data_IF_289303268651
#
_entry.id   IF_289303268651
#
_cell.length_a   1.000
_cell.length_b   1.000
_cell.length_c   1.000
_cell.angle_alpha   90.00
_cell.angle_beta   90.00
_cell.angle_gamma   90.00
#
_symmetry.space_group_name_H-M   'P 1'
#
loop_
_entity.id
_entity.type
_entity.pdbx_description
1 polymer ?
#
# COMPACT_ATOMS: atom_id res chain seq x y z
N UNK A 1 10.00 -4.54 13.33
CA UNK A 1 11.19 -4.99 12.31
C UNK A 1 12.44 -5.33 13.09
N UNK A 2 13.05 -6.54 13.00
CA UNK A 2 14.87 -6.68 13.69
C UNK A 2 15.98 -6.20 12.84
N UNK A 3 16.08 -5.01 13.17
CA UNK A 3 17.62 -4.27 12.11
C UNK A 3 18.60 -4.85 12.23
N UNK A 4 19.00 -6.12 13.36
CA UNK A 4 20.07 -7.16 13.58
C UNK A 4 20.09 -7.90 14.83
N UNK A 5 20.11 -9.03 14.46
CA UNK A 5 20.20 -10.27 15.21
C UNK A 5 21.24 -10.68 15.71
N UNK A 6 22.14 -10.81 16.42
CA UNK A 6 24.05 -10.97 16.80
C UNK A 6 23.80 -12.20 17.81
N UNK A 7 24.49 -13.51 17.42
CA UNK A 7 24.66 -14.15 18.17
C UNK A 7 25.74 -15.30 17.74
N UNK A 8 26.49 -15.97 18.88
CA UNK A 8 27.56 -16.68 18.32
C UNK A 8 28.49 -16.09 18.41
N UNK A 9 29.87 -16.82 17.40
CA UNK A 9 31.23 -16.54 17.61
C UNK A 9 30.99 -15.51 16.12
N UNK A 10 31.14 -13.88 16.63
CA UNK A 10 30.76 -12.90 15.43
C UNK A 10 32.47 -12.27 15.05
N UNK A 11 32.21 -12.20 13.49
CA UNK A 11 33.61 -11.59 13.56
C UNK A 11 33.48 -10.06 13.47
N UNK A 12 34.88 -9.48 14.01
CA UNK A 12 34.91 -8.37 13.93
C UNK A 12 35.00 -6.93 13.15
N UNK A 13 35.15 -7.64 11.94
CA UNK A 13 34.63 -6.77 10.09
C UNK A 13 33.07 -6.40 10.34
N UNK A 14 31.46 -7.35 11.39
CA UNK A 14 30.66 -6.73 10.90
C UNK A 14 30.39 -5.60 11.93
N UNK A 15 31.50 -5.36 12.92
CA UNK A 15 31.31 -4.25 13.67
C UNK A 15 31.90 -2.75 13.37
N UNK A 16 32.13 -1.44 13.15
CA UNK A 16 30.27 -1.20 14.26
C UNK A 16 29.11 -1.42 13.65
N UNK A 17 28.37 -1.85 13.98
CA UNK A 17 27.09 -1.59 12.96
C UNK A 17 26.21 -0.24 13.47
N UNK A 18 26.03 0.77 12.64
CA UNK A 18 25.36 2.24 12.91
C UNK A 18 24.08 1.89 12.16
N UNK A 19 23.31 2.49 13.41
CA UNK A 19 21.66 2.77 12.48
C UNK A 19 21.31 3.95 12.82
N UNK A 20 20.49 4.82 11.84
CA UNK A 20 19.97 5.61 11.98
C UNK A 20 18.20 5.50 11.63
N UNK A 21 17.85 6.13 12.87
CA UNK A 21 16.82 5.87 13.15
C UNK A 21 15.75 7.26 13.11
N UNK A 22 14.49 7.43 12.66
CA UNK A 22 13.63 8.26 12.90
C UNK A 22 12.00 7.57 13.67
N UNK A 23 12.49 6.47 13.89
CA UNK A 23 11.79 6.21 15.41
C UNK A 23 12.20 5.81 16.54
N UNK A 24 11.62 4.72 17.38
CA UNK A 24 12.22 4.69 18.74
C UNK A 24 13.00 2.84 18.44
N UNK A 25 14.03 2.77 18.87
CA UNK A 25 15.33 1.84 18.82
C UNK A 25 15.18 1.04 20.24
N UNK A 26 14.95 -0.38 20.25
CA UNK A 26 15.18 -1.00 21.21
C UNK A 26 16.26 -1.66 21.26
N UNK A 27 17.08 -1.82 22.00
CA UNK A 27 18.17 -2.79 22.38
C UNK A 27 17.96 -3.79 23.48
N UNK A 28 17.89 -5.10 23.20
CA UNK A 28 17.82 -6.29 24.13
C UNK A 28 18.71 -7.09 23.89
N UNK A 29 19.44 -7.11 25.22
CA UNK A 29 20.41 -8.26 25.59
C UNK A 29 19.76 -9.13 26.59
N UNK A 30 20.04 -10.48 26.01
CA UNK A 30 19.65 -11.91 26.27
C UNK A 30 21.26 -12.94 26.48
N UNK A 31 21.04 -13.84 27.70
CA UNK A 31 22.02 -15.03 28.12
C UNK A 31 21.36 -15.82 28.31
N UNK A 32 21.58 -16.70 27.64
CA UNK A 32 20.98 -18.52 27.99
C UNK A 32 21.32 -18.37 29.43
N UNK A 33 20.39 -18.69 30.10
CA UNK A 33 20.35 -18.78 31.97
C UNK A 33 21.22 -20.76 32.04
N UNK A 34 20.89 -21.51 31.33
CA UNK A 34 21.88 -23.10 31.47
C UNK A 34 23.10 -23.24 31.11
N UNK A 35 23.65 -22.17 30.43
CA UNK A 35 25.09 -22.65 30.12
C UNK A 35 25.76 -21.29 30.71
N UNK A 36 26.66 -22.17 31.60
CA UNK A 36 28.37 -21.26 32.38
C UNK A 36 28.46 -19.93 32.17
N UNK A 37 28.37 -19.16 33.61
CA UNK A 37 28.78 -17.98 34.32
C UNK A 37 29.86 -17.22 33.26
N UNK A 38 30.23 -17.40 32.17
CA UNK A 38 31.64 -17.16 31.72
C UNK A 38 31.33 -16.89 30.21
N UNK A 39 29.91 -17.09 29.47
CA UNK A 39 28.90 -17.11 28.10
C UNK A 39 28.42 -15.51 28.12
N UNK A 40 28.39 -14.82 27.47
CA UNK A 40 28.44 -13.52 27.12
C UNK A 40 29.35 -12.65 26.01
N UNK A 41 28.57 -11.26 26.20
CA UNK A 41 29.54 -10.28 25.06
C UNK A 41 29.57 -9.52 25.89
N UNK A 42 30.31 -8.46 26.58
CA UNK A 42 29.72 -7.11 26.63
C UNK A 42 29.34 -6.06 24.94
N UNK A 43 28.83 -5.48 25.20
CA UNK A 43 29.13 -4.29 24.42
C UNK A 43 28.62 -2.87 24.67
N UNK A 44 29.51 -1.90 24.03
CA UNK A 44 29.06 -0.69 24.53
C UNK A 44 28.02 -0.35 22.84
N UNK A 45 26.89 1.20 23.44
CA UNK A 45 26.47 1.92 22.40
C UNK A 45 26.48 3.26 22.66
N UNK A 46 27.00 3.69 21.55
CA UNK A 46 26.06 5.29 22.03
C UNK A 46 25.13 6.07 20.85
N UNK A 47 24.64 6.61 20.96
CA UNK A 47 23.58 7.51 20.35
C UNK A 47 24.23 8.61 20.37
N UNK A 48 23.01 9.16 19.38
CA UNK A 48 23.36 10.74 19.17
C UNK A 48 22.09 11.78 18.87
N UNK A 49 21.34 12.23 18.89
CA UNK A 49 20.04 13.03 18.08
C UNK A 49 20.35 13.66 16.72
N UNK A 50 19.67 13.90 15.68
CA UNK A 50 20.04 14.33 14.76
C UNK A 50 18.78 15.46 14.29
N UNK A 51 18.61 16.50 13.97
CA UNK A 51 17.47 17.50 13.77
C UNK A 51 17.01 17.51 12.22
N UNK A 52 17.31 16.58 11.56
CA UNK A 52 16.56 16.29 9.87
C UNK A 52 15.47 15.93 9.93
N UNK A 53 14.81 17.24 9.02
CA UNK A 53 13.36 17.11 8.79
C UNK A 53 13.19 16.20 7.99
N UNK A 54 13.77 15.03 7.67
CA UNK A 54 13.82 14.20 6.29
C UNK A 54 12.52 12.96 6.34
N UNK A 55 11.88 12.94 7.46
CA UNK A 55 11.26 11.77 7.84
C UNK A 55 10.34 11.87 8.97
N UNK A 56 9.06 12.90 8.78
CA UNK A 56 8.00 12.93 9.77
C UNK A 56 6.38 12.71 9.29
N UNK A 57 5.62 13.11 10.61
CA UNK A 57 4.04 12.99 10.10
C UNK A 57 3.78 14.28 9.45
N UNK A 58 3.28 14.18 8.27
CA UNK A 58 3.24 15.58 7.72
C UNK A 58 1.60 15.87 7.13
N UNK A 59 1.00 16.83 7.33
CA UNK A 59 -0.38 16.99 6.55
C UNK A 59 0.24 17.74 5.42
N UNK A 60 -0.44 17.48 4.17
CA UNK A 60 -0.66 17.99 2.85
C UNK A 60 -2.45 18.51 2.74
N UNK A 61 -3.00 19.50 2.40
CA UNK A 61 -4.22 19.76 2.15
C UNK A 61 -4.34 20.49 0.82
N UNK A 62 -3.19 20.43 0.22
CA UNK A 62 -2.94 21.21 -1.32
C UNK A 62 -3.46 20.02 -2.52
N UNK A 63 -4.26 21.04 -3.68
CA UNK A 63 -5.13 20.00 -4.36
C UNK A 63 -3.87 19.11 -5.30
N UNK A 64 -2.42 19.29 -5.32
CA UNK A 64 -1.39 18.93 -6.29
C UNK A 64 0.18 19.35 -5.52
N UNK A 65 0.81 18.10 -5.61
CA UNK A 65 2.16 18.42 -4.79
C UNK A 65 3.05 17.81 -5.20
N UNK A 66 4.61 17.49 -4.73
CA UNK A 66 5.16 16.64 -4.66
C UNK A 66 6.04 16.12 -3.37
N UNK A 67 6.36 14.93 -3.14
CA UNK A 67 7.22 14.33 -1.98
C UNK A 67 8.37 14.06 -2.92
N UNK A 68 9.59 13.87 -2.20
CA UNK A 68 10.82 13.51 -2.43
C UNK A 68 11.62 13.84 -1.31
N UNK A 69 12.47 12.89 -1.09
CA UNK A 69 13.90 12.83 0.02
C UNK A 69 14.15 13.14 0.11
N UNK A 70 15.09 14.59 0.80
CA UNK A 70 16.40 15.30 0.34
C UNK A 70 17.02 14.68 1.15
N UNK A 71 18.40 15.29 -0.08
CA UNK A 71 20.01 14.80 0.09
C UNK A 71 20.38 14.88 1.28
N UNK A 72 21.30 13.37 2.26
CA UNK A 72 21.58 13.25 2.98
C UNK A 72 23.14 12.75 3.13
N UNK A 73 23.49 13.66 3.73
CA UNK A 73 24.89 13.01 3.77
C UNK A 73 25.29 11.81 4.47
N UNK A 74 26.13 11.00 3.69
CA UNK A 74 26.30 9.75 3.40
C UNK A 74 27.27 9.67 4.81
N UNK A 75 26.99 8.66 5.55
CA UNK A 75 27.63 8.37 6.72
C UNK A 75 29.22 7.65 6.10
N UNK A 76 30.41 7.65 6.51
CA UNK A 76 31.49 7.51 6.01
C UNK A 76 31.73 5.65 6.54
N UNK A 77 30.94 5.41 7.19
CA UNK A 77 30.55 3.80 7.88
C UNK A 77 30.43 2.53 6.69
N UNK A 78 31.05 1.74 6.43
CA UNK A 78 30.92 0.63 5.88
C UNK A 78 29.43 -0.31 6.32
N UNK A 79 28.85 -0.35 7.52
CA UNK A 79 28.05 -0.48 8.08
C UNK A 79 27.20 0.13 8.51
N UNK A 80 26.46 0.79 8.12
CA UNK A 80 25.40 1.79 8.44
C UNK A 80 24.20 1.07 7.37
N UNK A 81 22.96 1.45 8.68
CA UNK A 81 21.65 0.93 8.28
C UNK A 81 20.69 2.24 8.45
N UNK A 82 20.15 2.73 7.10
CA UNK A 82 18.88 3.41 7.38
C UNK A 82 17.65 2.78 7.62
N UNK A 83 16.84 3.14 8.61
CA UNK A 83 15.46 2.87 9.64
C UNK A 83 14.61 3.73 9.65
N UNK A 84 13.64 3.33 8.49
CA UNK A 84 12.90 4.80 8.42
C UNK A 84 11.46 4.53 8.50
N UNK A 85 10.35 5.34 8.94
CA UNK A 85 9.07 5.16 8.80
C UNK A 85 8.52 6.30 8.82
N UNK A 86 8.36 6.89 7.82
CA UNK A 86 7.32 7.81 7.22
C UNK A 86 6.17 7.96 7.19
N UNK A 87 5.53 8.90 7.50
CA UNK A 87 4.01 9.01 7.05
C UNK A 87 3.76 10.66 6.63
N UNK A 88 2.83 10.59 5.33
CA UNK A 88 2.46 11.75 4.91
C UNK A 88 0.78 11.53 4.99
N UNK A 89 -0.08 12.06 5.19
CA UNK A 89 -1.65 12.58 5.05
C UNK A 89 -1.80 13.33 3.81
N UNK A 90 -2.46 13.21 3.22
CA UNK A 90 -3.52 13.87 2.34
C UNK A 90 -4.36 13.99 2.22
N UNK A 91 -5.42 15.04 2.77
CA UNK A 91 -6.02 15.78 3.16
C UNK A 91 -6.74 16.43 1.79
N UNK A 92 -8.12 16.62 1.11
CA UNK A 92 -8.94 17.03 0.29
C UNK A 92 -10.07 17.36 0.96
N UNK A 93 -9.79 18.42 1.10
CA UNK A 93 -11.44 19.02 1.90
C UNK A 93 -12.83 18.94 0.62
N UNK A 94 -12.85 18.61 -0.26
CA UNK A 94 -13.86 18.30 -1.22
C UNK A 94 -13.30 16.73 -2.06
N UNK A 95 -14.57 16.31 -2.37
CA UNK A 95 -14.66 15.14 -2.81
C UNK A 95 -14.04 15.28 -4.50
N UNK A 96 -12.82 14.25 -4.58
CA UNK A 96 -11.79 14.50 -5.89
C UNK A 96 -11.63 13.11 -5.84
N UNK A 97 -11.35 13.15 -7.60
CA UNK A 97 -10.59 11.99 -7.53
C UNK A 97 -9.28 12.59 -7.35
N UNK A 98 -8.45 11.40 -6.65
CA UNK A 98 -7.18 11.56 -6.08
C UNK A 98 -6.21 10.34 -6.93
N UNK A 99 -5.13 10.96 -7.85
CA UNK A 99 -3.94 10.35 -8.74
C UNK A 99 -2.80 10.66 -7.86
N UNK A 100 -2.29 9.50 -8.09
CA UNK A 100 -1.02 9.35 -7.50
C UNK A 100 0.32 8.42 -8.22
N UNK A 101 1.23 9.64 -8.44
CA UNK A 101 2.75 9.04 -9.10
C UNK A 101 3.41 8.64 -8.63
N UNK A 102 3.90 7.45 -8.64
CA UNK A 102 5.09 7.31 -7.52
C UNK A 102 6.37 6.62 -8.59
N UNK A 103 7.30 7.04 -8.82
CA UNK A 103 8.70 7.02 -9.29
C UNK A 103 9.81 6.17 -8.68
N UNK A 104 10.60 5.52 -8.81
CA UNK A 104 11.71 5.30 -8.26
C UNK A 104 13.41 4.92 -9.52
N UNK A 105 14.13 5.02 -9.31
CA UNK A 105 15.38 4.68 -10.26
C UNK A 105 16.31 3.63 -9.51
N UNK A 106 15.96 2.86 -8.41
CA UNK A 106 16.30 1.95 -7.64
C UNK A 106 15.57 0.64 -8.22
N UNK A 107 16.85 -0.20 -7.99
CA UNK A 107 16.26 -1.32 -8.29
C UNK A 107 16.50 -2.39 -6.89
N UNK A 108 16.03 -2.66 -6.24
CA UNK A 108 16.33 -3.13 -4.88
C UNK A 108 14.76 -4.01 -4.34
N UNK A 109 15.00 -5.13 -3.67
CA UNK A 109 13.66 -5.74 -2.88
C UNK A 109 12.64 -4.82 -2.28
N UNK A 110 11.35 -5.48 -2.06
CA UNK A 110 10.58 -4.65 -1.58
C UNK A 110 10.32 -4.87 -0.05
N UNK A 111 11.59 -5.71 0.57
CA UNK A 111 12.28 -5.22 1.41
C UNK A 111 13.37 -4.62 2.23
N UNK A 112 13.44 -4.20 1.34
CA UNK A 112 14.44 -2.64 1.42
C UNK A 112 13.64 -1.52 1.59
N UNK A 113 13.06 -1.14 1.19
CA UNK A 113 11.77 -0.26 1.20
C UNK A 113 11.01 -0.32 0.10
N UNK A 114 9.62 0.12 0.85
CA UNK A 114 8.28 -0.02 0.05
C UNK A 114 7.71 1.53 0.68
N UNK A 115 6.96 1.79 -0.06
CA UNK A 115 5.79 3.31 0.04
C UNK A 115 4.55 2.49 -0.21
N UNK A 116 3.95 2.30 0.80
CA UNK A 116 2.26 2.00 1.20
C UNK A 116 1.02 2.98 0.83
N UNK A 117 0.39 2.64 0.14
CA UNK A 117 -1.18 3.90 0.29
C UNK A 117 -2.15 3.25 0.79
N UNK A 118 -2.62 3.88 2.06
CA UNK A 118 -3.85 3.63 2.79
C UNK A 118 -4.77 4.40 2.91
N UNK A 119 -6.18 4.13 3.15
CA UNK A 119 -7.12 4.77 3.48
C UNK A 119 -6.82 5.62 4.83
N UNK A 120 -7.65 6.59 5.18
CA UNK A 120 -7.12 7.03 6.61
C UNK A 120 -8.72 6.52 7.35
N UNK A 121 -8.17 5.57 8.47
CA UNK A 121 -9.12 5.72 9.89
C UNK A 121 -8.81 6.46 11.38
N UNK A 122 -9.80 6.93 11.47
CA UNK A 122 -9.68 7.78 12.80
C UNK A 122 -9.78 7.15 14.00
N UNK A 123 -10.52 5.93 13.97
CA UNK A 123 -10.34 5.23 14.96
C UNK A 123 -8.82 3.81 14.64
N UNK A 124 -7.77 4.34 13.72
CA UNK A 124 -6.55 3.78 13.60
C UNK A 124 -5.84 4.10 14.66
N UNK A 125 -5.20 2.80 15.69
CA UNK A 125 -3.98 3.14 16.44
C UNK A 125 -2.71 3.34 15.78
N UNK A 126 -2.33 2.86 14.65
CA UNK A 126 -1.43 3.21 14.23
C UNK A 126 -1.38 3.94 13.64
N UNK A 127 -1.35 5.49 14.12
CA UNK A 127 -0.99 6.95 13.00
C UNK A 127 -2.30 6.95 11.72
N UNK A 128 -3.42 6.11 12.26
CA UNK A 128 -5.08 6.34 11.48
C UNK A 128 -4.77 5.65 10.40
N UNK A 129 -3.81 4.56 10.12
CA UNK A 129 -3.77 4.08 9.39
C UNK A 129 -5.05 3.02 9.26
N UNK A 130 -5.56 3.04 8.17
CA UNK A 130 -7.08 2.22 7.98
C UNK A 130 -6.28 1.30 6.76
N UNK A 131 -7.48 0.97 5.90
CA UNK A 131 -6.99 -0.60 4.90
C UNK A 131 -6.01 -0.26 3.76
N UNK A 132 -5.24 -1.00 3.35
CA UNK A 132 -3.85 -0.83 2.24
C UNK A 132 -4.90 -1.01 1.21
N UNK A 133 -4.43 0.11 0.36
CA UNK A 133 -4.93 0.39 -0.78
C UNK A 133 -4.18 -0.32 -1.73
N UNK A 134 -2.68 0.24 -1.95
CA UNK A 134 -1.75 0.00 -2.81
C UNK A 134 -0.55 -0.33 -2.08
N UNK A 135 0.72 -0.72 -2.74
CA UNK A 135 2.15 -1.21 -2.41
C UNK A 135 2.81 -0.68 -3.49
N UNK A 136 3.79 0.11 -3.50
CA UNK A 136 4.84 0.57 -4.33
C UNK A 136 5.93 0.12 -4.35
N UNK A 137 7.19 -0.98 -4.79
CA UNK A 137 8.20 -1.27 -4.80
C UNK A 137 8.67 -0.46 -5.31
N UNK A 138 10.21 -0.39 -4.80
CA UNK A 138 11.64 -0.14 -5.44
C UNK A 138 11.49 -0.23 -7.04
N UNK A 139 11.44 -1.65 -7.69
CA UNK A 139 11.44 -2.46 -8.56
C UNK A 139 10.73 -1.87 -9.37
N UNK A 140 9.57 -1.25 -9.14
CA UNK A 140 8.52 -0.95 -9.73
C UNK A 140 8.70 0.46 -10.88
N UNK A 141 9.99 0.97 -10.82
CA UNK A 141 10.25 2.01 -11.38
C UNK A 141 9.46 3.01 -11.34
N UNK A 142 8.09 2.94 -11.98
CA UNK A 142 7.09 4.08 -12.45
C UNK A 142 5.68 3.44 -11.74
N UNK A 143 4.55 3.84 -11.33
CA UNK A 143 3.32 3.44 -10.95
C UNK A 143 2.65 4.57 -11.21
N UNK A 144 1.38 4.46 -11.45
CA UNK A 144 0.18 5.52 -11.38
C UNK A 144 -1.13 4.93 -10.73
N UNK A 145 -1.18 5.38 -9.34
CA UNK A 145 -2.64 4.93 -9.04
C UNK A 145 -4.22 5.65 -8.70
N UNK A 146 -4.73 5.74 -9.37
CA UNK A 146 -6.18 5.83 -9.12
C UNK A 146 -7.08 5.81 -8.18
N UNK A 147 -7.11 6.55 -7.15
CA UNK A 147 -7.71 6.10 -5.79
C UNK A 147 -9.37 6.05 -6.05
N UNK A 148 -10.00 4.76 -5.54
CA UNK A 148 -11.25 5.01 -5.52
C UNK A 148 -12.36 6.56 -4.99
N UNK A 149 -13.24 6.72 -5.51
CA UNK A 149 -14.04 7.65 -5.48
C UNK A 149 -14.88 7.99 -4.41
N UNK A 150 -14.65 9.21 -3.93
CA UNK A 150 -14.77 9.94 -2.52
C UNK A 150 -13.91 9.28 -1.32
N UNK A 151 -12.64 8.87 -1.80
CA UNK A 151 -11.64 8.90 -1.04
C UNK A 151 -10.94 10.47 -0.33
N UNK A 152 -11.40 11.43 -0.09
CA UNK A 152 -10.66 12.55 0.08
C UNK A 152 -9.63 12.49 1.29
N UNK A 153 -9.27 11.32 2.17
CA UNK A 153 -8.09 11.59 3.15
C UNK A 153 -7.68 10.44 2.95
N UNK A 154 -6.20 9.88 2.46
CA UNK A 154 -5.59 9.06 2.39
C UNK A 154 -4.00 9.52 3.38
N UNK A 155 -3.55 8.19 3.60
CA UNK A 155 -2.27 8.15 4.38
C UNK A 155 -0.96 7.50 3.44
N UNK A 156 -0.10 7.92 3.15
CA UNK A 156 0.91 6.99 2.24
C UNK A 156 2.27 7.36 3.44
N UNK A 157 2.44 6.18 3.40
CA UNK A 157 3.79 5.37 4.79
C UNK A 157 4.95 5.39 3.60
N UNK A 158 5.85 5.67 3.94
CA UNK A 158 7.06 5.10 3.70
C UNK A 158 7.94 4.01 4.72
N UNK A 159 8.22 2.90 3.97
CA UNK A 159 8.91 1.88 5.46
C UNK A 159 10.00 1.34 4.62
N UNK A 160 11.74 1.91 5.21
CA UNK A 160 12.87 1.81 4.75
C UNK A 160 13.68 0.87 6.04
N UNK A 161 14.25 -0.68 5.40
CA UNK A 161 15.30 -1.03 6.38
C UNK A 161 16.19 -1.35 5.23
N UNK A 162 17.65 -0.21 4.95
CA UNK A 162 18.28 -0.62 3.76
C UNK A 162 19.28 -0.02 4.14
N UNK A 163 20.57 -0.36 3.88
CA UNK A 163 22.46 0.27 3.50
C UNK A 163 22.36 1.73 2.48
N UNK A 164 21.68 1.77 1.47
CA UNK A 164 21.55 2.74 0.69
C UNK A 164 20.21 3.35 0.89
N UNK A 165 19.84 4.84 1.25
CA UNK A 165 18.78 5.52 1.38
C UNK A 165 17.96 5.12 -0.13
N UNK A 166 16.16 5.53 0.64
CA UNK A 166 15.43 5.29 -0.48
C UNK A 166 15.21 6.77 -1.22
N UNK A 167 15.02 6.41 -2.98
CA UNK A 167 15.47 7.40 -3.98
C UNK A 167 13.81 6.77 -4.83
N UNK A 168 12.79 7.79 -4.20
CA UNK A 168 11.58 8.33 -4.55
C UNK A 168 11.13 9.57 -4.91
N UNK A 169 10.31 9.34 -5.83
CA UNK A 169 9.23 11.06 -5.96
C UNK A 169 8.08 10.42 -6.45
N UNK A 170 6.81 10.91 -5.15
CA UNK A 170 5.40 11.01 -5.18
C UNK A 170 5.11 11.82 -5.79
N UNK A 171 4.33 12.03 -6.50
CA UNK A 171 3.42 13.33 -7.23
C UNK A 171 1.86 13.24 -6.67
N UNK A 172 1.36 14.00 -6.31
CA UNK A 172 -0.48 13.76 -6.49
C UNK A 172 -1.13 14.72 -6.78
N UNK A 173 -1.77 14.72 -7.72
CA UNK A 173 -2.88 15.46 -8.33
C UNK A 173 -4.58 15.30 -7.78
N UNK A 174 -5.11 16.15 -7.23
CA UNK A 174 -6.90 15.70 -7.15
C UNK A 174 -7.36 16.97 -7.86
N UNK A 175 -8.21 16.05 -8.67
CA UNK A 175 -9.13 16.62 -9.92
C UNK A 175 -10.71 16.62 -9.53
N UNK A 176 -11.60 17.87 -9.98
CA UNK A 176 -12.78 17.65 -9.66
C UNK A 176 -13.33 16.79 -10.70
N UNK A 177 -13.94 15.27 -10.95
CA UNK A 177 -14.73 14.98 -11.76
C UNK A 177 -15.95 15.90 -11.78
N UNK A 178 -16.23 16.65 -12.63
CA UNK A 178 -17.32 17.24 -13.04
C UNK A 178 -18.19 16.47 -14.34
N UNK A 179 -19.05 15.55 -13.67
CA UNK A 179 -19.94 14.71 -14.74
C UNK A 179 -20.31 15.77 -15.95
N UNK A 180 -19.61 15.52 -17.45
CA UNK A 180 -19.88 16.71 -18.29
C UNK A 180 -20.80 16.51 -19.10
N UNK A 181 -21.56 17.73 -18.56
CA UNK A 181 -23.39 17.84 -18.96
C UNK A 181 -23.22 18.70 -19.98
N UNK A 182 -22.19 19.24 -20.30
CA UNK A 182 -22.16 19.71 -21.47
C UNK A 182 -22.34 19.02 -22.79
N UNK A 183 -22.40 17.76 -23.08
CA UNK A 183 -23.05 17.27 -23.69
C UNK A 183 -23.79 16.26 -23.44
N UNK A 184 -24.91 16.25 -24.58
CA UNK A 184 -26.51 15.74 -24.19
C UNK A 184 -26.21 14.17 -23.35
N UNK A 185 -27.42 13.50 -23.06
CA UNK A 185 -27.23 12.30 -22.94
C UNK A 185 -27.07 11.25 -24.20
N UNK A 186 -25.97 10.52 -23.40
CA UNK A 186 -25.23 9.87 -24.51
C UNK A 186 -26.41 9.05 -25.41
N UNK A 187 -26.30 9.52 -26.75
CA UNK A 187 -27.21 9.03 -28.33
C UNK A 187 -27.54 7.74 -27.89
N UNK A 188 -28.36 7.05 -27.65
CA UNK A 188 -28.69 5.55 -27.74
C UNK A 188 -28.19 5.38 -28.94
N UNK A 189 -27.36 3.92 -29.28
CA UNK A 189 -26.16 3.00 -30.29
C UNK A 189 -27.61 2.83 -31.00
N UNK A 190 -27.53 3.27 -32.17
CA UNK A 190 -28.79 2.93 -33.26
C UNK A 190 -28.52 1.47 -33.30
N UNK A 191 -30.10 1.20 -33.21
CA UNK A 191 -31.17 0.03 -32.87
C UNK A 191 -30.20 -0.88 -33.89
N UNK A 192 -30.12 -2.55 -33.17
CA UNK A 192 -30.27 -3.54 -34.12
C UNK A 192 -31.37 -3.36 -34.91
N UNK A 193 -31.07 -3.82 -36.07
CA UNK A 193 -32.66 -4.24 -37.03
C UNK A 193 -33.54 -5.18 -36.61
N UNK A 194 -34.41 -4.36 -36.15
CA UNK A 194 -35.84 -5.40 -35.94
C UNK A 194 -36.20 -5.45 -37.00
N UNK A 195 -35.93 -6.46 -37.79
CA UNK A 195 -36.97 -7.20 -38.99
C UNK A 195 -38.12 -7.66 -38.48
N UNK A 196 -38.98 -6.96 -38.85
CA UNK A 196 -40.36 -7.03 -38.77
C UNK A 196 -41.10 -8.02 -39.47
N UNK A 197 -42.50 -8.75 -39.09
CA UNK A 197 -43.52 -9.36 -39.43
C UNK A 197 -43.34 -10.39 -40.36
N UNK A 198 -43.89 -12.07 -40.12
CA UNK A 198 -45.01 -12.18 -40.85
C UNK A 198 -46.26 -12.82 -39.90
N UNK A 199 -47.35 -12.25 -40.11
CA UNK A 199 -48.61 -12.87 -39.15
C UNK A 199 -49.50 -13.50 -40.77
N UNK A 200 -49.85 -14.60 -40.16
CA UNK A 200 -50.69 -15.05 -40.97
C UNK A 200 -51.65 -15.66 -39.99
N UNK A 201 -53.07 -15.82 -40.42
CA UNK A 201 -54.33 -16.03 -39.64
C UNK A 201 -54.98 -17.15 -39.35
N UNK A 202 -55.60 -17.44 -38.04
CA UNK A 202 -56.64 -18.44 -38.08
C UNK A 202 -56.95 -19.63 -38.69
N UNK A 203 -56.76 -20.58 -37.95
CA UNK A 203 -58.66 -21.18 -37.31
C UNK A 203 -58.40 -22.34 -36.98
N UNK A 204 -58.83 -22.75 -35.84
CA UNK A 204 -59.72 -23.98 -35.21
C UNK A 204 -59.21 -25.06 -34.62
N UNK A 205 -59.56 -25.50 -33.43
CA UNK A 205 -60.05 -26.85 -32.79
C UNK A 205 -59.06 -27.72 -32.90
N UNK A 206 -58.70 -28.88 -31.76
CA UNK A 206 -59.81 -29.58 -31.23
C UNK A 206 -58.88 -30.22 -29.79
N UNK A 207 -60.02 -30.26 -28.50
CA UNK A 207 -59.07 -31.00 -27.59
C UNK A 207 -58.84 -32.51 -27.76
N UNK A 208 -57.52 -32.49 -27.15
CA UNK A 208 -58.01 -34.22 -26.47
C UNK A 208 -56.84 -34.11 -25.18
N UNK A 209 -57.12 -34.41 -24.03
CA UNK A 209 -57.27 -34.61 -22.53
C UNK A 209 -56.66 -36.26 -22.44
N UNK A 210 -55.44 -36.65 -21.36
CA UNK A 210 -55.13 -37.60 -20.99
C UNK A 210 -54.34 -37.30 -19.69
N UNK A 211 -55.18 -39.01 -19.04
CA UNK A 211 -54.03 -38.86 -17.80
C UNK A 211 -53.10 -39.54 -17.54
N UNK A 212 -52.21 -39.45 -16.92
CA UNK A 212 -51.45 -40.55 -16.47
C UNK A 212 -49.77 -40.03 -15.49
N UNK A 213 -49.75 -39.35 -14.19
CA UNK A 213 -49.65 -40.53 -13.23
C UNK A 213 -48.44 -41.63 -13.51
N UNK A 214 -47.79 -41.53 -12.00
CA UNK A 214 -46.68 -42.03 -11.79
C UNK A 214 -45.13 -41.65 -12.22
N UNK A 215 -44.52 -42.18 -11.37
CA UNK A 215 -44.01 -42.66 -9.71
C UNK A 215 -43.32 -41.66 -9.20
N UNK A 216 -43.08 -41.94 -7.77
CA UNK A 216 -42.37 -41.68 -6.72
C UNK A 216 -41.12 -42.14 -6.62
N UNK A 217 -40.41 -41.86 -6.20
CA UNK A 217 -39.17 -42.16 -5.05
C UNK A 217 -37.20 -41.48 -5.68
N UNK A 218 -36.88 -41.11 -4.72
CA UNK A 218 -36.96 -41.30 -2.90
C UNK A 218 -35.71 -40.72 -2.42
N UNK A 219 -35.62 -40.06 -1.65
CA UNK A 219 -34.37 -39.20 -0.41
C UNK A 219 -32.87 -40.26 -0.60
N UNK A 220 -32.02 -39.65 0.00
CA UNK A 220 -30.57 -39.41 0.12
C UNK A 220 -29.76 -40.70 1.67
N UNK A 221 -29.14 -40.48 2.13
CA UNK A 221 -27.81 -39.67 1.94
C UNK A 221 -26.30 -40.30 2.40
N UNK A 222 -25.05 -39.67 2.08
CA UNK A 222 -23.72 -40.20 3.12
C UNK A 222 -23.00 -38.85 2.64
#
# INVERSE_FOLDING_TARGET
WTVACLCGAFQQEWFPVSVRSWNLLTVVYSVAHYVWSNKGFEFSASYSFNTDTICSDQIYTLHSGEIALKNLTSPDNLNHFYYQTCTWTLHSNVERQLELDISSKQNRPCTAWNISIHEYAASAKDRHLGELLHTFCSRDTHKQYLLPWKLNTIIIRLRTLSRTLPQFRIKWKSQVIRPNTRFGTPTASPNAVSSMSCATANSIALLVTVLGLCSMNSMPPS
#
